data_IF_036412043701
#
_entry.id   IF_036412043701
#
_cell.length_a   1.000
_cell.length_b   1.000
_cell.length_c   1.000
_cell.angle_alpha   90.00
_cell.angle_beta   90.00
_cell.angle_gamma   90.00
#
_symmetry.space_group_name_H-M   'P 1'
#
loop_
_entity.id
_entity.type
_entity.pdbx_description
1 polymer ?
#
# COMPACT_ATOMS: atom_id res chain seq x y z
N UNK A 1 -26.15 -27.30 16.84
CA UNK A 1 -27.01 -26.75 15.82
C UNK A 1 -25.75 -26.11 15.31
N UNK A 2 -26.39 -25.43 14.10
CA UNK A 2 -25.19 -25.03 13.26
C UNK A 2 -24.84 -23.47 13.71
N UNK A 3 -23.70 -23.18 13.22
CA UNK A 3 -23.16 -21.58 12.72
C UNK A 3 -24.23 -20.58 11.90
N UNK A 4 -23.81 -19.00 12.40
CA UNK A 4 -23.31 -18.59 11.54
C UNK A 4 -22.66 -17.09 12.28
N UNK A 5 -21.74 -16.72 11.84
CA UNK A 5 -21.40 -15.39 11.34
C UNK A 5 -20.45 -15.38 10.61
N UNK A 6 -20.17 -15.16 8.96
CA UNK A 6 -19.89 -14.64 8.63
C UNK A 6 -18.76 -14.07 8.45
N UNK A 7 -17.32 -13.90 8.61
CA UNK A 7 -16.23 -12.16 8.53
C UNK A 7 -15.72 -12.34 7.09
N UNK A 8 -16.82 -11.79 6.31
CA UNK A 8 -16.60 -11.39 4.76
C UNK A 8 -15.58 -10.21 4.87
N UNK A 9 -14.73 -10.51 5.31
CA UNK A 9 -13.30 -9.53 5.23
C UNK A 9 -12.11 -9.43 4.39
N UNK A 10 -12.02 -10.80 3.59
CA UNK A 10 -11.26 -10.53 2.32
C UNK A 10 -11.86 -10.07 1.08
N UNK A 11 -13.31 -10.55 0.85
CA UNK A 11 -14.03 -9.95 -0.63
C UNK A 11 -14.36 -8.33 -0.59
N UNK A 12 -14.53 -7.82 0.28
CA UNK A 12 -15.08 -6.17 0.77
C UNK A 12 -14.64 -5.30 0.36
N UNK A 13 -13.29 -5.58 0.70
CA UNK A 13 -11.60 -4.54 0.60
C UNK A 13 -11.16 -4.34 -0.61
N UNK A 14 -11.72 -5.38 -2.09
CA UNK A 14 -11.34 -5.19 -3.52
C UNK A 14 -12.38 -4.99 -3.98
N UNK A 15 -13.68 -4.58 -3.56
CA UNK A 15 -15.12 -4.18 -4.16
C UNK A 15 -15.18 -2.53 -4.41
N UNK A 16 -13.97 -1.86 -3.66
CA UNK A 16 -14.07 -0.39 -2.94
C UNK A 16 -13.21 0.14 -3.99
N UNK A 17 -11.93 -1.03 -5.17
CA UNK A 17 -11.23 -0.04 -5.90
C UNK A 17 -11.84 -0.29 -7.00
N UNK A 18 -12.32 0.85 -7.45
CA UNK A 18 -12.84 0.94 -8.96
C UNK A 18 -12.09 0.55 -9.79
N UNK A 19 -10.72 0.20 -10.15
CA UNK A 19 -9.55 -0.12 -10.87
C UNK A 19 -9.33 -1.34 -11.07
N UNK A 20 -10.76 -2.11 -10.41
CA UNK A 20 -10.55 -3.45 -11.22
C UNK A 20 -11.24 -3.70 -11.83
N UNK A 21 -11.90 -2.44 -12.55
CA UNK A 21 -12.94 -2.73 -13.84
C UNK A 21 -11.82 -2.37 -15.09
N UNK A 22 -10.82 -1.66 -14.63
CA UNK A 22 -9.37 -1.47 -15.94
C UNK A 22 -9.37 -2.66 -16.26
N UNK A 23 -9.02 -4.21 -16.23
CA UNK A 23 -8.36 -4.97 -16.38
C UNK A 23 -8.86 -5.95 -16.51
N UNK A 24 -9.49 -6.46 -17.79
CA UNK A 24 -10.81 -7.35 -17.99
C UNK A 24 -10.00 -8.62 -17.63
N UNK A 25 -8.20 -8.86 -17.62
CA UNK A 25 -8.29 -9.91 -17.55
C UNK A 25 -7.83 -10.78 -16.02
N UNK A 26 -8.20 -9.52 -14.80
CA UNK A 26 -8.37 -9.41 -13.39
C UNK A 26 -9.75 -10.32 -13.27
N UNK A 27 -10.91 -10.07 -14.01
CA UNK A 27 -12.25 -10.51 -14.14
C UNK A 27 -11.87 -12.42 -13.66
N UNK A 28 -11.53 -12.61 -15.19
CA UNK A 28 -11.24 -13.85 -15.14
C UNK A 28 -10.34 -14.38 -14.26
N UNK A 29 -9.55 -13.88 -13.90
CA UNK A 29 -8.81 -14.47 -12.95
C UNK A 29 -9.07 -14.52 -11.29
N UNK A 30 -10.21 -13.68 -10.94
CA UNK A 30 -11.08 -14.17 -10.05
C UNK A 30 -12.11 -15.02 -9.79
N UNK A 31 -12.68 -15.23 -11.44
CA UNK A 31 -13.80 -15.88 -11.58
C UNK A 31 -13.27 -17.31 -11.47
N UNK A 32 -11.66 -17.24 -12.13
CA UNK A 32 -11.76 -19.14 -11.96
C UNK A 32 -10.67 -19.31 -10.70
N UNK A 33 -11.02 -18.11 -9.22
CA UNK A 33 -10.29 -18.93 -8.56
C UNK A 33 -12.14 -19.90 -8.12
N UNK A 34 -11.76 -20.96 -7.18
CA UNK A 34 -12.44 -21.76 -6.64
C UNK A 34 -12.15 -20.78 -4.68
N UNK A 35 -13.44 -20.61 -4.45
CA UNK A 35 -13.32 -20.31 -2.97
C UNK A 35 -12.71 -21.19 -2.20
N UNK A 36 -11.63 -20.91 -1.83
CA UNK A 36 -10.59 -21.35 -0.19
C UNK A 36 -11.83 -21.56 0.40
N UNK A 37 -12.09 -22.72 0.52
CA UNK A 37 -13.00 -24.05 1.74
C UNK A 37 -11.59 -23.67 2.60
N UNK A 38 -11.59 -22.96 3.66
CA UNK A 38 -10.64 -23.54 4.65
C UNK A 38 -11.26 -24.62 5.71
N UNK A 39 -10.81 -25.53 5.50
CA UNK A 39 -11.21 -26.65 6.04
C UNK A 39 -10.74 -26.94 7.20
N UNK A 40 -11.97 -26.84 8.44
CA UNK A 40 -12.09 -26.77 9.98
C UNK A 40 -10.56 -26.72 10.43
N UNK A 41 -9.08 -27.54 9.90
CA UNK A 41 -7.79 -27.11 10.68
C UNK A 41 -7.14 -26.53 10.12
N UNK A 42 -7.37 -25.31 9.64
CA UNK A 42 -6.69 -24.07 9.36
C UNK A 42 -7.15 -22.84 10.33
N UNK A 43 -7.55 -23.63 11.37
CA UNK A 43 -8.03 -22.60 12.62
C UNK A 43 -7.12 -22.47 14.03
N UNK A 44 -5.94 -22.89 13.59
CA UNK A 44 -5.02 -22.18 14.37
C UNK A 44 -4.59 -20.57 13.90
N UNK A 45 -5.40 -19.72 15.17
CA UNK A 45 -5.22 -18.18 14.90
C UNK A 45 -4.20 -17.61 13.91
N UNK A 46 -4.81 -16.75 12.98
CA UNK A 46 -3.29 -16.16 13.06
C UNK A 46 -2.86 -15.34 13.43
N UNK A 47 -3.58 -15.36 14.68
CA UNK A 47 -3.15 -14.59 16.01
C UNK A 47 -1.88 -15.48 16.77
N UNK A 48 -1.50 -16.86 16.02
CA UNK A 48 -0.55 -17.49 16.59
C UNK A 48 0.63 -17.34 15.80
N UNK A 49 0.49 -17.22 14.49
CA UNK A 49 1.51 -16.93 13.25
C UNK A 49 2.38 -15.31 13.39
N UNK A 50 1.71 -14.41 13.96
CA UNK A 50 2.61 -13.48 14.06
C UNK A 50 3.19 -13.33 15.61
N UNK A 51 4.31 -12.99 15.55
CA UNK A 51 5.25 -13.16 17.04
C UNK A 51 4.32 -11.61 17.61
N UNK A 52 3.88 -11.68 19.39
CA UNK A 52 3.56 -10.30 19.44
C UNK A 52 3.67 -9.34 19.45
N UNK A 53 4.87 -8.59 18.83
CA UNK A 53 4.94 -7.38 18.41
C UNK A 53 4.10 -6.81 17.16
N UNK A 54 4.85 -7.87 16.17
CA UNK A 54 3.26 -7.91 14.84
C UNK A 54 1.95 -7.78 14.77
N UNK A 55 1.98 -8.68 15.95
CA UNK A 55 -0.05 -8.60 16.43
C UNK A 55 -0.48 -7.18 17.01
N UNK A 56 0.65 -6.54 18.12
CA UNK A 56 0.39 -5.68 18.76
C UNK A 56 0.12 -4.52 17.52
N UNK A 57 1.30 -4.61 16.62
CA UNK A 57 1.17 -3.41 15.18
C UNK A 57 -0.16 -3.16 14.59
N UNK A 58 -0.67 -4.86 14.16
CA UNK A 58 -1.25 -5.52 13.37
C UNK A 58 -2.91 -4.69 14.08
N UNK A 59 -2.97 -4.92 15.61
CA UNK A 59 -4.17 -4.38 16.57
C UNK A 59 -4.34 -2.83 16.34
N UNK A 60 -2.84 -2.13 16.64
CA UNK A 60 -3.10 -0.95 16.00
C UNK A 60 -3.24 -0.14 15.05
N UNK A 61 -3.21 -0.73 13.75
CA UNK A 61 -3.34 -0.34 12.20
C UNK A 61 -5.01 -0.65 12.07
N UNK A 62 -5.19 -2.01 12.34
CA UNK A 62 -7.17 -2.02 12.64
C UNK A 62 -7.73 -0.84 13.66
N UNK A 63 -6.74 -0.56 14.56
CA UNK A 63 -7.84 0.85 15.41
C UNK A 63 -7.83 2.13 14.92
N UNK A 64 -6.55 2.44 13.94
CA UNK A 64 -6.54 3.49 12.80
C UNK A 64 -7.37 3.56 11.99
N UNK A 65 -7.44 2.46 11.45
CA UNK A 65 -8.40 2.42 10.33
C UNK A 65 -10.03 2.48 10.88
N UNK A 66 -10.26 1.67 11.99
CA UNK A 66 -11.52 1.84 12.51
C UNK A 66 -11.99 3.83 12.95
N UNK A 67 -11.05 4.02 13.16
CA UNK A 67 -10.91 5.40 13.74
C UNK A 67 -10.94 6.69 12.69
N UNK A 68 -10.49 6.65 11.43
CA UNK A 68 -11.09 6.78 10.49
C UNK A 68 -12.83 7.04 9.94
N UNK A 69 -12.65 8.52 9.97
CA UNK A 69 -13.95 9.40 9.13
C UNK A 69 -14.69 8.65 8.12
N UNK A 70 -15.68 7.60 8.28
CA UNK A 70 -16.18 6.98 7.05
C UNK A 70 -16.98 7.96 6.50
N UNK A 71 -17.32 9.16 7.02
CA UNK A 71 -18.06 9.76 6.04
C UNK A 71 -17.57 11.18 5.49
N UNK A 72 -16.06 11.34 5.94
CA UNK A 72 -15.05 11.86 4.54
C UNK A 72 -15.35 11.76 3.26
N UNK A 73 -15.43 10.78 3.05
CA UNK A 73 -15.31 10.20 1.53
C UNK A 73 -16.71 10.52 0.71
N UNK A 74 -17.98 10.58 1.51
CA UNK A 74 -19.73 11.02 1.44
C UNK A 74 -19.69 12.78 1.71
N UNK A 75 -19.20 13.27 2.41
CA UNK A 75 -19.10 14.72 2.99
C UNK A 75 -17.91 15.59 2.40
N UNK A 76 -17.41 15.73 1.13
CA UNK A 76 -16.21 16.25 0.47
C UNK A 76 -16.27 17.90 1.29
N UNK A 77 -17.23 18.51 2.11
CA UNK A 77 -16.69 20.04 2.79
C UNK A 77 -17.03 20.03 3.57
N UNK A 78 -17.14 18.40 4.35
CA UNK A 78 -16.72 18.39 6.41
C UNK A 78 -15.71 18.28 6.51
N UNK A 79 -14.80 18.02 5.48
CA UNK A 79 -13.25 18.34 5.74
C UNK A 79 -12.65 18.79 4.56
N UNK A 80 -12.91 20.09 4.80
CA UNK A 80 -11.97 21.44 3.91
C UNK A 80 -10.86 21.07 3.94
N UNK A 81 -10.06 21.47 2.41
CA UNK A 81 -8.54 21.29 2.23
C UNK A 81 -7.90 22.11 3.50
N UNK A 82 -6.56 22.06 4.45
CA UNK A 82 -5.93 22.22 5.51
C UNK A 82 -4.54 22.17 4.92
N UNK A 83 -4.69 23.42 4.80
CA UNK A 83 -2.87 23.66 3.51
C UNK A 83 -2.45 23.55 4.18
N UNK A 84 -2.15 23.90 5.76
CA UNK A 84 -0.44 22.99 6.89
C UNK A 84 -0.65 22.04 6.50
N UNK A 85 -1.64 21.47 6.75
CA UNK A 85 -1.48 19.49 6.80
C UNK A 85 -1.47 18.57 5.78
N UNK A 86 -1.65 19.55 4.53
CA UNK A 86 -1.27 18.87 3.22
C UNK A 86 -0.41 19.45 2.24
N UNK A 87 0.48 20.20 3.42
CA UNK A 87 1.73 21.08 2.66
C UNK A 87 2.73 20.06 2.32
N UNK A 88 3.35 20.01 0.89
CA UNK A 88 4.58 19.06 0.86
C UNK A 88 5.73 20.07 -0.07
N UNK A 89 6.46 19.67 0.36
CA UNK A 89 7.77 20.87 -0.24
C UNK A 89 8.11 20.26 -1.36
N UNK A 90 8.48 21.28 -2.52
CA UNK A 90 8.66 20.93 -3.73
C UNK A 90 10.33 21.90 -4.05
N UNK A 91 10.38 22.27 -3.01
CA UNK A 91 11.62 22.90 -3.05
C UNK A 91 12.96 22.36 -2.80
N UNK A 92 14.14 23.07 -2.65
CA UNK A 92 15.55 22.47 -2.06
C UNK A 92 15.66 21.25 -2.67
N UNK A 93 16.06 20.27 -1.53
CA UNK A 93 16.36 18.97 -1.76
C UNK A 93 15.02 18.60 -2.61
N UNK A 94 13.77 18.92 -2.08
CA UNK A 94 12.66 18.61 -3.30
C UNK A 94 12.38 19.22 -4.61
N UNK A 95 13.27 19.98 -4.83
CA UNK A 95 13.00 20.55 -6.35
C UNK A 95 13.16 19.56 -7.44
N UNK A 96 12.01 19.53 -8.18
CA UNK A 96 12.17 18.69 -9.44
C UNK A 96 13.55 18.45 -10.49
N UNK A 97 13.82 17.84 -10.59
CA UNK A 97 15.02 16.89 -11.50
C UNK A 97 14.45 16.07 -12.82
N UNK A 98 14.91 16.77 -13.86
CA UNK A 98 14.64 15.10 -14.87
C UNK A 98 15.14 14.23 -14.25
N UNK A 99 14.99 13.15 -14.95
CA UNK A 99 15.71 11.54 -14.53
C UNK A 99 16.87 12.16 -15.39
N UNK A 100 18.38 11.65 -14.58
CA UNK A 100 19.39 11.52 -15.77
C UNK A 100 19.34 10.08 -16.16
N UNK A 101 20.63 10.28 -16.66
CA UNK A 101 20.89 8.69 -17.66
C UNK A 101 21.38 7.18 -16.80
N UNK A 102 20.54 6.53 -16.62
CA UNK A 102 20.79 5.53 -15.75
C UNK A 102 19.67 5.59 -14.84
N UNK A 103 19.16 7.05 -14.35
CA UNK A 103 17.64 6.61 -13.68
C UNK A 103 16.80 6.21 -14.04
N UNK A 104 16.23 5.16 -12.85
CA UNK A 104 15.29 3.91 -13.38
C UNK A 104 14.08 4.92 -13.12
N UNK A 105 12.54 4.65 -13.96
CA UNK A 105 11.80 4.91 -13.96
C UNK A 105 10.76 3.95 -14.26
N UNK A 106 9.19 3.90 -13.51
CA UNK A 106 8.24 2.90 -14.59
C UNK A 106 7.16 3.10 -14.52
N UNK A 107 6.28 2.25 -14.68
CA UNK A 107 5.15 2.14 -14.68
C UNK A 107 3.87 3.35 -13.89
N UNK A 108 4.61 3.32 -12.76
CA UNK A 108 3.37 4.08 -11.53
C UNK A 108 3.84 6.17 -11.77
N UNK A 109 3.32 6.19 -12.13
CA UNK A 109 3.48 7.95 -12.34
C UNK A 109 3.98 8.63 -10.85
N UNK A 110 3.18 7.91 -10.10
CA UNK A 110 3.79 8.57 -8.40
C UNK A 110 4.90 7.83 -8.30
N UNK A 111 5.76 6.86 -8.43
CA UNK A 111 6.84 6.82 -7.69
C UNK A 111 7.71 7.64 -8.44
N UNK A 112 7.35 7.83 -9.91
CA UNK A 112 8.37 8.71 -10.65
C UNK A 112 8.58 9.99 -10.06
N UNK A 113 7.16 10.69 -9.74
CA UNK A 113 7.64 11.82 -8.99
C UNK A 113 8.19 11.94 -7.82
N UNK A 114 8.37 11.02 -6.78
CA UNK A 114 9.01 10.93 -5.47
C UNK A 114 10.29 10.93 -6.01
N UNK A 115 10.46 10.46 -7.09
CA UNK A 115 12.28 10.12 -7.47
C UNK A 115 12.52 11.30 -8.49
N UNK A 116 11.71 12.03 -8.66
CA UNK A 116 12.05 13.00 -9.21
C UNK A 116 12.10 14.88 -8.93
N UNK A 117 10.97 14.16 -7.54
CA UNK A 117 11.64 15.26 -5.86
C UNK A 117 12.43 14.73 -5.37
N UNK A 118 13.03 13.91 -4.74
CA UNK A 118 14.07 13.41 -3.89
C UNK A 118 13.64 12.81 -2.83
N UNK A 119 12.18 12.54 -2.65
CA UNK A 119 11.60 11.85 -1.42
C UNK A 119 12.23 10.74 -1.72
N UNK A 120 12.15 10.02 -2.96
CA UNK A 120 13.06 8.64 -3.47
C UNK A 120 14.13 8.88 -3.39
N UNK A 121 15.35 7.95 -3.92
CA UNK A 121 15.97 7.92 -4.24
C UNK A 121 16.18 8.72 -5.83
N UNK A 122 16.95 9.27 -6.21
CA UNK A 122 16.81 9.87 -7.85
C UNK A 122 17.10 8.97 -8.68
N UNK A 123 17.86 7.91 -8.73
CA UNK A 123 18.39 6.91 -9.30
C UNK A 123 16.99 5.74 -9.41
N UNK A 124 16.10 6.02 -8.81
CA UNK A 124 14.61 4.91 -8.80
C UNK A 124 15.17 3.59 -7.67
N UNK A 125 15.97 3.58 -6.99
CA UNK A 125 16.36 3.08 -6.04
C UNK A 125 15.16 3.23 -5.01
N UNK A 126 14.90 2.21 -4.14
CA UNK A 126 14.07 2.66 -2.99
C UNK A 126 13.97 1.58 -1.84
N UNK A 127 14.17 1.71 -0.57
CA UNK A 127 14.06 1.05 0.43
C UNK A 127 12.91 0.54 1.11
N UNK A 128 12.41 -0.77 1.43
CA UNK A 128 11.07 -0.76 2.08
C UNK A 128 10.24 -0.28 3.27
N UNK A 129 11.22 0.41 3.96
CA UNK A 129 10.71 1.38 5.01
C UNK A 129 11.13 2.88 4.79
N UNK A 130 11.79 3.46 3.84
CA UNK A 130 11.68 4.63 3.24
C UNK A 130 10.04 5.35 2.35
N UNK A 131 9.61 3.56 1.18
CA UNK A 131 8.80 3.62 0.73
C UNK A 131 7.79 3.92 1.68
N UNK A 132 7.32 2.90 2.65
CA UNK A 132 6.04 3.35 3.74
C UNK A 132 6.27 4.59 4.50
N UNK A 133 6.97 5.69 4.53
CA UNK A 133 7.44 6.93 5.14
C UNK A 133 6.96 7.52 4.19
N UNK A 134 7.43 7.76 3.16
CA UNK A 134 7.26 9.02 2.25
C UNK A 134 6.09 8.87 1.29
N UNK A 135 5.71 7.87 0.96
CA UNK A 135 4.24 7.84 0.40
C UNK A 135 3.01 8.02 1.77
N UNK A 136 3.46 7.59 2.73
CA UNK A 136 2.72 8.15 3.74
C UNK A 136 2.35 9.79 3.79
N UNK A 137 3.91 10.11 4.27
CA UNK A 137 4.27 11.71 3.96
C UNK A 137 3.26 12.63 2.70
N UNK A 138 3.53 11.77 1.99
CA UNK A 138 3.37 12.68 0.36
C UNK A 138 2.19 12.44 -0.16
N UNK A 139 1.49 11.09 -0.25
CA UNK A 139 0.48 11.15 -0.03
C UNK A 139 -0.39 10.83 0.42
N UNK A 140 -0.31 10.42 1.74
CA UNK A 140 -1.52 10.34 2.72
C UNK A 140 -2.06 8.88 2.43
N UNK A 141 -0.62 8.12 1.71
CA UNK A 141 -1.47 6.84 2.32
C UNK A 141 -0.78 6.29 3.71
N UNK A 142 -1.96 5.72 4.14
CA UNK A 142 -1.81 4.72 5.04
C UNK A 142 -0.62 3.58 5.28
N UNK A 143 0.13 3.69 6.56
CA UNK A 143 1.41 3.00 6.62
C UNK A 143 1.56 1.91 6.66
N UNK A 144 0.08 0.82 6.71
CA UNK A 144 -0.09 -0.50 6.51
C UNK A 144 -0.58 -0.70 4.80
N UNK A 145 -0.90 -0.48 3.93
CA UNK A 145 -1.05 -0.24 2.71
C UNK A 145 0.20 0.00 1.98
N UNK A 146 0.86 1.20 2.47
CA UNK A 146 2.33 1.19 2.26
C UNK A 146 3.29 0.42 1.95
N UNK A 147 3.03 -0.66 3.05
CA UNK A 147 3.75 -1.89 4.04
C UNK A 147 3.55 -3.01 2.59
N UNK A 148 2.17 -3.16 2.65
CA UNK A 148 1.69 -4.20 1.70
C UNK A 148 2.46 -3.88 -0.05
N UNK A 149 2.28 -2.53 -0.28
CA UNK A 149 2.83 -2.14 -1.56
C UNK A 149 4.33 -2.30 -1.60
N UNK A 150 5.05 -2.23 -0.58
CA UNK A 150 6.25 -2.41 -0.34
C UNK A 150 6.84 -3.62 -0.78
N UNK A 151 6.51 -4.18 0.36
CA UNK A 151 6.74 -5.57 0.48
C UNK A 151 6.70 -6.30 -0.99
N UNK A 152 5.06 -6.27 -1.34
CA UNK A 152 5.01 -6.72 -2.99
C UNK A 152 6.26 -6.77 -3.97
N UNK A 153 6.29 -4.86 -4.19
CA UNK A 153 7.43 -4.32 -4.37
C UNK A 153 9.09 -5.07 -4.25
N UNK A 154 9.30 -5.67 -3.01
CA UNK A 154 10.58 -5.94 -2.83
C UNK A 154 10.37 -7.52 -3.17
N UNK A 155 9.68 -8.04 -2.92
CA UNK A 155 9.30 -9.76 -3.49
C UNK A 155 9.55 -9.89 -4.79
N UNK A 156 8.52 -8.87 -5.77
CA UNK A 156 8.96 -9.01 -7.11
C UNK A 156 9.54 -8.29 -7.79
N UNK A 157 10.57 -7.22 -7.28
CA UNK A 157 11.18 -6.30 -8.03
C UNK A 157 12.63 -5.91 -7.21
N UNK A 158 12.73 -6.56 -6.69
CA UNK A 158 13.99 -5.92 -5.30
C UNK A 158 15.05 -6.98 -4.65
N UNK A 159 15.68 -6.74 -3.83
CA UNK A 159 16.37 -7.99 -3.33
C UNK A 159 15.44 -7.61 -2.11
N UNK A 160 15.32 -9.38 -1.49
CA UNK A 160 14.52 -9.56 -0.17
C UNK A 160 15.40 -9.18 0.51
N UNK A 161 16.96 -9.14 1.03
CA UNK A 161 17.88 -9.58 2.20
C UNK A 161 18.16 -8.11 2.04
N UNK A 162 18.24 -7.08 1.36
CA UNK A 162 18.31 -5.63 1.46
C UNK A 162 17.32 -4.39 2.01
N UNK A 163 15.86 -5.40 1.67
CA UNK A 163 14.78 -4.77 1.56
C UNK A 163 14.52 -3.58 0.56
N UNK A 164 15.40 -3.65 -0.30
CA UNK A 164 15.54 -2.73 -1.26
C UNK A 164 14.98 -3.03 -3.13
N UNK A 165 14.53 -2.07 -3.59
CA UNK A 165 13.30 -2.45 -4.66
C UNK A 165 13.78 -1.39 -5.54
N UNK A 166 12.95 -1.11 -7.41
CA UNK A 166 13.65 -0.77 -8.13
C UNK A 166 12.70 0.13 -8.70
N UNK A 167 12.15 1.25 -9.08
CA UNK A 167 10.58 1.68 -9.36
C UNK A 167 10.12 1.26 -10.88
N UNK A 168 11.31 1.17 -11.17
CA UNK A 168 11.18 0.36 -12.83
C UNK A 168 11.17 -0.96 -13.19
N UNK A 169 11.75 -1.94 -12.27
CA UNK A 169 12.09 -2.82 -13.18
C UNK A 169 12.95 -4.21 -12.42
N UNK A 170 13.36 -5.26 -12.59
CA UNK A 170 13.74 -6.09 -11.95
C UNK A 170 15.12 -5.71 -11.67
N UNK A 171 15.92 -6.10 -10.66
CA UNK A 171 17.58 -5.82 -10.02
C UNK A 171 18.14 -6.19 -11.18
#
# INVERSE_FOLDING_TARGET
MKLSSTLAVLAAGFSVIGSAQAFGSFEKWVAARQPIQLEAGVTREIKDLLSPKVRAEFEKAVANLSARDKDAIIDPNGKLFDPEAQYVSVEGDHEWKAPGPGDIRGPCPGLNVLSNHGYFNRDGTVGLTQAIEVVSQVYGISPELGGVLSAYAVVFTGNILDGTWSIGGPF
#
